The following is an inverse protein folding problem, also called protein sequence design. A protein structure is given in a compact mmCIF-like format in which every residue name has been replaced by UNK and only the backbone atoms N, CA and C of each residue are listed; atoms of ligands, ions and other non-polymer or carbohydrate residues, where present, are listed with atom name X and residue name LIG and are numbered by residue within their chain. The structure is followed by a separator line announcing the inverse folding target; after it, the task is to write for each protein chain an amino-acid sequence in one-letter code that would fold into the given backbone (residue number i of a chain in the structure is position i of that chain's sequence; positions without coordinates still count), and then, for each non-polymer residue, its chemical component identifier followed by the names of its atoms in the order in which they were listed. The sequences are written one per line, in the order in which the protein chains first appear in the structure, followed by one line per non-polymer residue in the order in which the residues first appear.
data_IF_483055731522
#
_entry.id   IF_483055731522
#
_cell.length_a   1.000
_cell.length_b   1.000
_cell.length_c   1.000
_cell.angle_alpha   90.00
_cell.angle_beta   90.00
_cell.angle_gamma   90.00
#
_symmetry.space_group_name_H-M   'P 1'
#
loop_
_entity.id
_entity.type
_entity.pdbx_description
1 polymer ?
#
# COMPACT_ATOMS: atom_id res chain seq x y z
N UNK A 1 6.10 4.12 -8.58
CA UNK A 1 7.11 4.29 -9.01
C UNK A 1 7.85 5.93 -8.70
N UNK A 2 6.29 6.90 -9.33
CA UNK A 2 7.06 8.17 -9.53
C UNK A 2 7.60 8.80 -7.95
N UNK A 3 6.64 8.88 -7.21
CA UNK A 3 7.15 8.92 -5.39
C UNK A 3 9.29 8.56 -5.73
N UNK A 4 9.16 7.34 -5.47
CA UNK A 4 10.79 6.83 -5.50
C UNK A 4 11.81 7.33 -6.53
N UNK A 5 11.25 8.05 -7.46
CA UNK A 5 12.32 8.24 -8.51
C UNK A 5 12.39 9.85 -8.29
N UNK A 6 11.59 10.31 -7.39
CA UNK A 6 11.60 11.56 -6.34
C UNK A 6 12.15 12.05 -5.30
N UNK A 7 13.02 10.58 -4.79
CA UNK A 7 13.29 10.41 -3.53
C UNK A 7 12.59 10.24 -2.18
N UNK A 8 10.95 10.05 -2.73
CA UNK A 8 9.99 9.82 -1.54
C UNK A 8 9.83 8.59 -1.29
N UNK A 9 10.35 7.62 -0.09
CA UNK A 9 10.15 5.98 0.43
C UNK A 9 8.24 5.61 0.60
N UNK A 10 7.30 6.00 -0.53
CA UNK A 10 6.07 5.23 0.30
C UNK A 10 6.68 3.71 1.20
N UNK A 11 5.37 3.12 1.50
CA UNK A 11 4.93 1.53 1.92
C UNK A 11 3.12 1.50 1.24
N UNK A 12 3.19 0.14 1.33
CA UNK A 12 2.05 -0.38 1.06
C UNK A 12 1.58 -1.28 2.24
N UNK A 13 0.79 -0.62 3.17
CA UNK A 13 0.01 -1.08 4.43
C UNK A 13 -1.32 -1.73 4.21
N UNK A 14 -1.89 -2.87 4.58
CA UNK A 14 -1.10 -4.42 4.25
C UNK A 14 -1.49 -4.76 2.88
N UNK A 15 -0.22 -5.26 2.73
CA UNK A 15 0.17 -5.45 1.35
C UNK A 15 1.20 -6.75 0.99
N UNK A 16 1.10 -7.96 0.70
CA UNK A 16 -0.15 -8.70 0.30
C UNK A 16 -0.91 -8.81 1.23
N UNK A 17 -2.51 -9.65 0.96
CA UNK A 17 -2.99 -9.59 2.15
C UNK A 17 -2.42 -10.96 2.96
N UNK A 18 -2.59 -10.71 3.82
CA UNK A 18 -2.45 -12.01 4.92
C UNK A 18 -2.79 -13.16 4.52
N UNK A 19 -3.44 -13.32 3.77
CA UNK A 19 -4.16 -15.04 3.11
C UNK A 19 -3.61 -15.54 1.83
N UNK A 20 -2.17 -14.05 1.19
CA UNK A 20 -1.95 -14.60 0.33
C UNK A 20 -0.36 -14.86 0.47
N UNK A 21 0.21 -15.07 1.72
CA UNK A 21 1.27 -15.71 2.09
C UNK A 21 1.56 -16.76 1.82
N UNK A 22 2.55 -17.83 1.35
CA UNK A 22 2.74 -18.79 1.52
C UNK A 22 2.63 -19.88 2.39
N UNK A 23 2.58 -19.59 3.34
CA UNK A 23 2.04 -20.38 5.02
C UNK A 23 0.37 -20.42 4.75
N UNK A 24 -0.39 -19.35 4.62
CA UNK A 24 -1.99 -19.60 4.67
C UNK A 24 -2.12 -20.22 3.32
N UNK A 25 -1.76 -19.90 1.94
CA UNK A 25 -2.16 -20.79 1.01
C UNK A 25 -1.87 -22.42 1.42
N UNK A 26 -0.61 -23.18 2.00
CA UNK A 26 -0.55 -24.47 2.32
C UNK A 26 -1.74 -25.27 3.03
N UNK A 27 -2.49 -24.58 3.49
CA UNK A 27 -3.40 -25.02 4.37
C UNK A 27 -4.88 -26.07 3.50
N UNK A 28 -4.46 -25.63 2.16
CA UNK A 28 -5.62 -26.64 1.44
C UNK A 28 -6.96 -25.75 1.28
N UNK A 29 -7.22 -24.89 1.91
CA UNK A 29 -8.59 -24.19 2.21
C UNK A 29 -7.80 -22.89 1.29
N UNK A 30 -9.19 -22.24 0.27
CA UNK A 30 -9.07 -21.22 -0.35
C UNK A 30 -9.82 -19.90 0.81
N UNK A 31 -8.62 -19.26 1.40
CA UNK A 31 -9.16 -18.39 2.44
C UNK A 31 -9.79 -17.35 2.14
N UNK A 32 -9.90 -16.69 0.55
CA UNK A 32 -9.95 -15.31 0.22
C UNK A 32 -11.72 -15.53 -0.14
N UNK A 33 -12.18 -17.44 -0.82
CA UNK A 33 -13.16 -17.33 -1.22
C UNK A 33 -14.25 -17.45 0.20
N UNK A 34 -13.20 -18.51 1.19
CA UNK A 34 -14.31 -19.00 2.28
C UNK A 34 -14.61 -17.58 3.57
N UNK A 35 -13.87 -16.80 3.25
CA UNK A 35 -14.39 -15.14 3.51
C UNK A 35 -14.82 -13.94 2.82
N UNK A 36 -14.79 -14.18 1.95
CA UNK A 36 -15.39 -13.32 1.00
C UNK A 36 -14.36 -12.07 1.02
N UNK A 37 -13.03 -12.32 0.91
CA UNK A 37 -12.37 -11.44 1.29
C UNK A 37 -12.16 -10.16 -0.34
N UNK A 38 -13.01 -9.85 -0.97
CA UNK A 38 -12.57 -9.01 -2.02
C UNK A 38 -12.62 -7.82 -1.67
N UNK A 39 -13.50 -7.08 -0.71
CA UNK A 39 -13.20 -5.61 -0.12
C UNK A 39 -11.37 -5.58 -0.05
N UNK A 40 -11.35 -6.50 1.22
CA UNK A 40 -9.79 -6.26 1.47
C UNK A 40 -8.68 -6.60 0.79
N UNK A 41 -8.88 -7.24 -0.96
CA UNK A 41 -7.78 -7.51 -1.64
C UNK A 41 -8.12 -6.53 -2.65
N UNK A 42 -8.94 -5.47 -2.43
CA UNK A 42 -9.12 -4.57 -3.48
C UNK A 42 -8.26 -3.32 -2.80
N UNK A 43 -8.35 -3.05 -1.69
CA UNK A 43 -7.76 -2.20 -0.51
C UNK A 43 -6.39 -2.81 -0.64
N UNK A 44 -5.99 -3.35 -0.37
CA UNK A 44 -4.74 -4.13 -0.55
C UNK A 44 -3.82 -3.79 -1.69
N UNK A 45 -4.42 -3.67 -2.90
CA UNK A 45 -3.89 -3.67 -3.81
C UNK A 45 -3.90 -2.05 -4.29
N UNK A 46 -4.77 -1.45 -3.79
CA UNK A 46 -4.63 0.39 -4.31
C UNK A 46 -4.54 0.81 -3.02
N UNK A 47 -3.80 0.82 -1.74
CA UNK A 47 -3.76 1.69 -0.46
C UNK A 47 -2.02 1.72 -0.84
N UNK A 48 -1.81 3.05 -0.10
CA UNK A 48 -0.36 3.48 -0.40
C UNK A 48 0.11 4.02 1.00
N UNK A 49 0.82 4.29 1.69
CA UNK A 49 1.28 4.54 2.98
C UNK A 49 2.21 5.91 2.47
N UNK A 50 1.96 6.80 2.64
CA UNK A 50 2.73 8.16 2.84
C UNK A 50 3.74 8.35 3.67
N UNK A 51 5.08 8.77 3.45
CA UNK A 51 5.85 9.24 4.69
C UNK A 51 4.67 9.80 6.02
N UNK A 52 5.27 9.76 7.09
CA UNK A 52 4.33 10.23 8.39
C UNK A 52 4.78 9.92 9.19
N UNK A 53 5.95 11.25 10.09
CA UNK A 53 6.71 10.87 11.13
C UNK A 53 6.91 12.60 11.69
N UNK A 54 7.42 12.56 12.87
CA UNK A 54 7.35 14.12 13.72
C UNK A 54 8.14 15.15 13.27
N UNK A 55 9.41 14.85 12.63
CA UNK A 55 10.23 15.31 12.08
C UNK A 55 10.21 15.89 10.22
N UNK A 56 8.83 15.11 9.93
CA UNK A 56 8.60 15.29 8.21
C UNK A 56 8.37 17.05 7.95
N UNK A 57 9.36 17.40 7.47
CA UNK A 57 9.25 18.86 7.08
C UNK A 57 7.84 19.00 5.87
N UNK A 58 7.49 20.43 6.34
CA UNK A 58 6.16 20.30 5.17
C UNK A 58 6.88 20.63 3.74
N UNK A 59 7.83 20.97 3.20
CA UNK A 59 8.35 21.27 1.93
C UNK A 59 8.36 19.92 1.72
N UNK A 60 8.52 18.96 2.19
CA UNK A 60 8.55 17.45 1.87
C UNK A 60 6.84 17.13 1.67
N UNK A 61 6.25 17.31 2.36
CA UNK A 61 4.60 16.97 2.05
C UNK A 61 4.43 17.73 0.99
N UNK A 62 4.52 18.93 0.61
CA UNK A 62 3.90 19.82 -0.28
C UNK A 62 4.48 19.19 -1.54
N UNK A 63 5.90 18.79 -2.22
CA UNK A 63 6.41 18.18 -2.75
C UNK A 63 5.69 16.83 -3.27
N UNK A 64 5.51 16.11 -2.00
CA UNK A 64 4.83 14.83 -2.78
C UNK A 64 2.72 14.86 -2.80
N UNK A 65 2.45 15.69 -2.19
CA UNK A 65 1.22 16.70 -2.59
C UNK A 65 1.03 16.78 -4.44
N UNK A 66 2.10 17.46 -4.77
CA UNK A 66 2.42 18.43 -5.97
C UNK A 66 3.06 16.63 -7.17
N UNK A 67 3.88 15.65 -6.44
CA UNK A 67 3.84 14.66 -7.65
C UNK A 67 2.54 14.36 -7.71
N UNK A 68 1.58 13.74 -6.85
CA UNK A 68 0.40 13.02 -6.78
C UNK A 68 -0.32 13.47 -7.33
N UNK A 69 -0.80 15.08 -7.53
CA UNK A 69 -1.59 15.73 -8.39
C UNK A 69 -1.21 16.26 -9.93
N UNK A 70 0.34 16.09 -10.34
CA UNK A 70 0.50 15.84 -11.87
C UNK A 70 0.48 14.43 -12.29
N UNK A 71 -0.30 13.00 -11.62
CA UNK A 71 -0.35 12.26 -12.30
C UNK A 71 -1.75 11.67 -12.07
N UNK A 72 -2.46 12.48 -11.15
CA UNK A 72 -4.12 12.44 -11.34
C UNK A 72 -4.25 13.32 -12.49
#
# INVERSE_FOLDING_TARGET
FELIRNGVKPRKYFFPLTVNFKYFKRTGVDLMEKYGLKTAADIADRVLCLPIYSDLDMTIVDKIIKIIKQKI
#
